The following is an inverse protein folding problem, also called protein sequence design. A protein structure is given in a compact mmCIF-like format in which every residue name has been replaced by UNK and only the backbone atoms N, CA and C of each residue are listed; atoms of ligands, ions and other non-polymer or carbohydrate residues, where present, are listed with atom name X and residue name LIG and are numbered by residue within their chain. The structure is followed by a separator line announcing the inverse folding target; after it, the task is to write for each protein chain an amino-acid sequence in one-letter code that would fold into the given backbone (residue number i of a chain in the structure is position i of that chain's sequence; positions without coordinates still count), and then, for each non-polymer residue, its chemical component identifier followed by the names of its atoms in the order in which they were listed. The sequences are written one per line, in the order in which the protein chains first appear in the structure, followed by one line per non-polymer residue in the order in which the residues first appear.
data_IF_899043124665
#
_entry.id   IF_899043124665
#
_cell.length_a   1.000
_cell.length_b   1.000
_cell.length_c   1.000
_cell.angle_alpha   90.00
_cell.angle_beta   90.00
_cell.angle_gamma   90.00
#
_symmetry.space_group_name_H-M   'P 1'
#
loop_
_entity.id
_entity.type
_entity.pdbx_description
1 polymer ?
#
# COMPACT_ATOMS: atom_id res chain seq x y z
N UNK A 1 5.29 27.63 -20.38
CA UNK A 1 6.69 28.51 -20.24
C UNK A 1 7.67 27.23 -20.37
N UNK A 2 7.90 26.68 -19.31
CA UNK A 2 9.37 25.62 -19.56
C UNK A 2 9.19 24.63 -20.91
N UNK A 3 7.96 24.47 -21.19
CA UNK A 3 8.05 23.75 -22.88
C UNK A 3 8.15 24.68 -24.17
N UNK A 4 8.64 26.04 -23.84
CA UNK A 4 9.17 26.80 -24.51
C UNK A 4 11.04 26.84 -24.93
N UNK A 5 11.31 26.36 -23.95
CA UNK A 5 12.95 26.61 -23.78
C UNK A 5 13.40 24.80 -23.61
N UNK A 6 11.96 24.08 -23.33
CA UNK A 6 12.50 22.23 -23.34
C UNK A 6 11.31 21.36 -24.21
N UNK A 7 10.96 21.68 -25.49
CA UNK A 7 9.94 21.02 -25.78
C UNK A 7 9.85 19.70 -25.50
N UNK A 8 11.04 18.48 -25.38
CA UNK A 8 11.09 17.47 -24.85
C UNK A 8 10.24 16.92 -23.79
N UNK A 9 10.37 17.89 -22.84
CA UNK A 9 8.77 17.80 -21.57
C UNK A 9 8.03 17.59 -22.01
N UNK A 10 7.33 17.87 -23.16
CA UNK A 10 5.66 17.79 -23.52
C UNK A 10 5.52 16.31 -23.69
N UNK A 11 4.49 15.94 -23.03
CA UNK A 11 3.27 14.66 -23.58
C UNK A 11 4.12 13.58 -23.16
N UNK A 12 3.63 12.19 -23.62
CA UNK A 12 5.12 11.33 -23.03
C UNK A 12 6.18 10.59 -23.21
N UNK A 13 6.72 11.75 -24.08
CA UNK A 13 8.16 11.34 -24.65
C UNK A 13 8.58 10.69 -25.04
N UNK A 14 7.83 9.07 -25.73
CA UNK A 14 8.26 8.19 -26.35
C UNK A 14 8.99 8.08 -27.59
N UNK A 15 8.78 9.24 -28.50
CA UNK A 15 10.23 9.28 -29.89
C UNK A 15 11.48 9.37 -28.90
N UNK A 16 11.51 11.25 -28.12
CA UNK A 16 12.48 10.94 -27.24
C UNK A 16 13.30 9.92 -26.78
N UNK A 17 12.48 8.83 -25.90
CA UNK A 17 12.97 7.56 -25.65
C UNK A 17 13.86 6.66 -26.60
N UNK A 18 13.29 7.25 -27.89
CA UNK A 18 13.82 6.27 -28.68
C UNK A 18 14.98 6.84 -29.75
N UNK A 19 14.68 8.69 -29.57
CA UNK A 19 16.50 9.11 -29.77
C UNK A 19 17.29 8.67 -28.99
N UNK A 20 17.07 8.37 -27.42
CA UNK A 20 17.98 8.08 -26.99
C UNK A 20 18.51 6.26 -26.75
N UNK A 21 17.48 5.66 -26.86
CA UNK A 21 18.30 4.22 -27.40
C UNK A 21 19.22 4.37 -29.03
N UNK A 22 18.75 4.91 -29.72
CA UNK A 22 19.58 5.35 -30.51
C UNK A 22 20.50 6.16 -30.43
N UNK A 23 21.08 6.42 -29.47
CA UNK A 23 22.40 7.58 -29.05
C UNK A 23 22.40 8.73 -30.01
N UNK A 24 21.21 9.36 -30.17
CA UNK A 24 21.15 10.66 -31.11
C UNK A 24 21.17 11.82 -30.28
N UNK A 25 20.78 11.52 -28.98
CA UNK A 25 20.68 12.47 -27.84
C UNK A 25 22.31 13.11 -27.62
N UNK A 26 22.86 14.47 -27.18
CA UNK A 26 23.67 14.74 -26.62
C UNK A 26 24.01 14.83 -25.12
N UNK A 27 24.97 14.01 -23.86
CA UNK A 27 25.06 13.94 -22.93
C UNK A 27 24.73 15.17 -21.82
N UNK A 28 24.93 16.73 -22.53
CA UNK A 28 24.20 17.78 -21.82
C UNK A 28 22.78 17.65 -21.66
N UNK A 29 21.75 17.60 -23.01
CA UNK A 29 20.41 17.39 -23.47
C UNK A 29 19.88 16.31 -22.26
N UNK A 30 20.57 15.08 -22.25
CA UNK A 30 20.18 13.75 -21.27
C UNK A 30 19.93 14.44 -19.73
N UNK A 31 20.82 14.63 -19.48
CA UNK A 31 21.51 15.30 -18.13
C UNK A 31 20.16 16.51 -17.77
N UNK A 32 20.08 17.40 -18.53
CA UNK A 32 18.73 18.80 -18.61
C UNK A 32 17.76 18.02 -18.40
N UNK A 33 17.03 16.78 -19.21
CA UNK A 33 15.83 15.90 -19.28
C UNK A 33 15.21 15.39 -18.54
N UNK A 34 16.75 14.63 -17.75
CA UNK A 34 16.44 13.77 -16.07
C UNK A 34 15.65 14.85 -15.24
N UNK A 35 16.30 15.85 -15.48
CA UNK A 35 15.81 17.53 -14.12
C UNK A 35 14.72 18.05 -14.84
N UNK A 36 14.55 18.42 -16.23
CA UNK A 36 13.15 19.00 -16.42
C UNK A 36 11.94 17.93 -16.58
N UNK A 37 12.06 17.01 -16.58
CA UNK A 37 10.71 16.49 -16.53
C UNK A 37 10.35 16.05 -15.17
N UNK A 38 10.95 15.48 -14.26
CA UNK A 38 10.48 15.68 -13.07
C UNK A 38 9.26 16.93 -12.60
N UNK A 39 10.01 18.05 -12.98
CA UNK A 39 9.82 19.20 -12.41
C UNK A 39 8.63 19.98 -13.31
N UNK A 40 8.86 19.52 -14.94
CA UNK A 40 7.17 19.47 -15.62
C UNK A 40 6.00 18.20 -15.13
N UNK A 41 6.38 17.40 -14.68
CA UNK A 41 5.30 16.26 -13.95
C UNK A 41 4.94 17.01 -12.78
N UNK A 42 5.67 17.01 -11.44
CA UNK A 42 5.60 18.28 -10.64
C UNK A 42 4.43 19.44 -10.58
N UNK A 43 4.81 20.23 -11.18
CA UNK A 43 4.06 21.28 -11.55
C UNK A 43 2.38 20.82 -12.26
N UNK A 44 2.61 20.08 -13.43
CA UNK A 44 1.07 19.69 -13.94
C UNK A 44 0.33 18.83 -13.31
N UNK A 45 0.69 18.30 -12.18
CA UNK A 45 -0.31 17.38 -10.70
C UNK A 45 -0.34 17.99 -10.08
N UNK A 46 0.84 19.14 -9.72
CA UNK A 46 -0.18 20.05 -8.38
C UNK A 46 -0.49 21.09 -8.72
N UNK A 47 -1.03 22.05 -10.19
CA UNK A 47 -1.55 22.46 -10.76
C UNK A 47 -2.84 21.75 -10.94
N UNK A 48 -3.19 20.47 -10.42
CA UNK A 48 -4.41 19.92 -11.08
C UNK A 48 -4.99 19.21 -12.43
N UNK A 49 -3.58 19.58 -13.48
CA UNK A 49 -3.59 18.81 -14.32
C UNK A 49 -3.96 17.56 -14.47
N UNK A 50 -4.73 17.08 -15.34
CA UNK A 50 -4.81 15.57 -15.77
C UNK A 50 -3.24 14.65 -16.06
N UNK A 51 -2.29 14.20 -15.20
CA UNK A 51 -0.76 13.89 -16.22
C UNK A 51 -0.70 12.53 -15.30
N UNK A 52 -0.82 11.17 -15.93
CA UNK A 52 0.08 9.85 -15.35
C UNK A 52 1.31 10.17 -15.28
N UNK A 53 1.55 9.59 -13.88
CA UNK A 53 3.21 9.38 -13.53
C UNK A 53 3.86 8.50 -14.59
N UNK A 54 3.23 7.27 -14.91
CA UNK A 54 3.92 6.27 -15.40
C UNK A 54 5.07 6.39 -16.75
N UNK A 55 4.36 7.37 -17.95
CA UNK A 55 5.51 7.32 -19.08
C UNK A 55 6.26 8.58 -18.65
N UNK A 56 6.40 9.92 -18.00
CA UNK A 56 7.16 10.90 -17.26
C UNK A 56 8.37 9.81 -16.77
N UNK A 57 8.08 8.45 -15.66
CA UNK A 57 8.35 7.86 -15.28
C UNK A 57 10.00 7.18 -15.78
N UNK A 58 9.10 6.16 -17.15
CA UNK A 58 10.04 5.56 -17.87
C UNK A 58 10.52 6.48 -18.81
N UNK A 59 10.58 7.81 -18.99
CA UNK A 59 11.13 8.78 -19.85
C UNK A 59 12.52 9.27 -19.01
N UNK A 60 12.16 9.52 -17.50
CA UNK A 60 12.90 10.10 -16.88
C UNK A 60 14.62 8.90 -16.81
N UNK A 61 13.90 7.66 -16.85
CA UNK A 61 15.17 6.39 -16.90
C UNK A 61 15.83 5.87 -18.03
N UNK A 62 15.49 6.06 -18.88
CA UNK A 62 15.76 6.30 -20.42
C UNK A 62 16.89 7.32 -20.55
N UNK A 63 16.31 8.80 -20.24
CA UNK A 63 17.49 10.04 -20.38
C UNK A 63 18.50 9.64 -18.99
N UNK A 64 18.07 8.92 -18.06
CA UNK A 64 19.66 8.27 -17.37
C UNK A 64 20.17 7.27 -18.00
N UNK A 65 19.78 5.95 -18.16
CA UNK A 65 20.75 5.60 -18.99
C UNK A 65 21.24 5.70 -19.88
N UNK A 66 20.73 6.83 -20.85
CA UNK A 66 21.31 7.03 -21.78
C UNK A 66 22.65 8.18 -21.49
N UNK A 67 22.64 8.66 -20.51
CA UNK A 67 23.61 9.62 -19.80
C UNK A 67 24.29 8.81 -19.17
N UNK A 68 24.17 7.31 -18.61
CA UNK A 68 24.91 6.90 -18.06
C UNK A 68 26.02 6.00 -18.83
N UNK A 69 25.42 5.53 -20.48
CA UNK A 69 25.97 5.34 -21.59
C UNK A 69 27.07 6.37 -22.23
N UNK A 70 26.31 7.47 -22.09
CA UNK A 70 27.41 8.76 -22.74
C UNK A 70 28.75 8.52 -21.86
N UNK A 71 28.73 8.99 -20.87
CA UNK A 71 29.39 9.10 -19.85
C UNK A 71 30.48 7.68 -19.62
N UNK A 72 30.26 6.29 -19.70
CA UNK A 72 30.69 5.09 -20.33
C UNK A 72 31.26 4.98 -21.38
N UNK A 73 31.14 6.06 -22.50
CA UNK A 73 31.39 5.40 -23.68
C UNK A 73 30.86 4.15 -25.00
N UNK A 74 29.97 3.85 -24.15
CA UNK A 74 29.43 2.52 -24.25
C UNK A 74 27.93 2.96 -25.06
N UNK A 75 27.85 1.31 -26.03
CA UNK A 75 26.41 1.78 -26.66
C UNK A 75 25.08 2.04 -25.48
N UNK A 76 24.54 3.29 -26.15
CA UNK A 76 22.96 3.23 -25.08
C UNK A 76 22.10 2.60 -24.92
N UNK A 77 21.47 1.68 -26.08
CA UNK A 77 20.00 0.80 -25.96
C UNK A 77 19.99 -0.28 -24.55
N UNK A 78 21.41 -0.57 -24.51
CA UNK A 78 21.58 -1.87 -22.85
C UNK A 78 21.09 -0.51 -22.08
N UNK A 79 21.48 0.02 -22.00
CA UNK A 79 21.60 1.37 -20.64
C UNK A 79 20.54 2.24 -20.04
N UNK A 80 19.83 2.20 -21.98
CA UNK A 80 18.41 3.29 -21.74
C UNK A 80 17.33 2.22 -21.32
N UNK A 81 17.23 1.36 -22.10
CA UNK A 81 16.09 0.03 -21.60
C UNK A 81 16.82 -0.79 -19.89
N UNK A 82 17.78 -0.57 -19.39
CA UNK A 82 17.83 -1.32 -18.16
C UNK A 82 17.55 0.23 -16.92
N UNK A 83 17.74 1.44 -17.65
CA UNK A 83 17.30 2.72 -16.72
C UNK A 83 16.07 2.87 -16.59
N UNK A 84 15.10 2.67 -17.63
CA UNK A 84 13.62 2.68 -17.85
C UNK A 84 13.39 2.03 -17.04
N UNK A 85 13.66 0.37 -16.97
CA UNK A 85 13.16 -0.52 -15.82
C UNK A 85 13.69 -0.20 -14.61
N UNK A 86 15.00 0.09 -13.82
CA UNK A 86 15.51 0.05 -12.98
C UNK A 86 14.67 1.63 -12.24
N UNK A 87 14.48 2.91 -13.28
CA UNK A 87 13.85 3.88 -12.35
C UNK A 87 12.36 3.89 -12.12
N UNK A 88 11.61 3.25 -13.19
CA UNK A 88 10.26 2.83 -13.00
C UNK A 88 9.86 1.64 -11.68
N UNK A 89 10.99 0.96 -11.80
CA UNK A 89 10.38 0.34 -10.16
C UNK A 89 10.92 0.24 -9.03
N UNK A 90 11.89 1.22 -9.11
CA UNK A 90 11.86 1.73 -7.77
C UNK A 90 11.06 2.75 -7.54
N UNK A 91 10.74 3.59 -8.46
CA UNK A 91 9.97 4.59 -8.32
C UNK A 91 8.07 4.13 -7.65
N UNK A 92 7.76 3.12 -8.45
CA UNK A 92 6.54 2.65 -8.48
C UNK A 92 6.29 1.55 -7.26
N UNK A 93 7.70 0.98 -6.92
CA UNK A 93 7.56 -0.54 -6.17
C UNK A 93 6.79 -2.09 -6.80
N UNK A 94 7.33 -1.95 -8.15
CA UNK A 94 6.80 -3.02 -9.16
C UNK A 94 8.01 -3.58 -9.61
N UNK A 95 8.57 -4.32 -9.59
CA UNK A 95 10.27 -4.88 -9.79
C UNK A 95 9.97 -5.54 -10.63
N UNK A 96 8.74 -6.89 -10.72
CA UNK A 96 8.81 -7.71 -11.26
C UNK A 96 7.92 -6.91 -12.56
N UNK A 97 7.03 -6.23 -12.37
CA UNK A 97 6.12 -5.97 -13.22
C UNK A 97 7.22 -4.96 -14.26
N UNK A 98 7.35 -3.79 -13.98
CA UNK A 98 8.41 -3.01 -14.76
C UNK A 98 9.62 -4.04 -15.67
N UNK A 99 10.18 -5.09 -14.72
CA UNK A 99 11.26 -5.72 -15.32
C UNK A 99 10.90 -6.27 -16.67
N UNK A 100 9.28 -7.22 -16.82
CA UNK A 100 8.51 -7.57 -17.82
C UNK A 100 7.83 -6.54 -18.95
N UNK A 101 7.55 -5.50 -18.38
CA UNK A 101 6.77 -4.54 -19.16
C UNK A 101 7.91 -4.11 -20.02
N UNK A 102 8.89 -3.69 -19.33
CA UNK A 102 10.34 -3.06 -20.49
C UNK A 102 10.92 -4.04 -21.79
N UNK A 103 11.00 -5.23 -21.34
CA UNK A 103 11.69 -6.36 -21.63
C UNK A 103 10.52 -6.47 -22.77
N UNK A 104 9.61 -6.44 -22.93
CA UNK A 104 8.65 -6.78 -23.91
C UNK A 104 8.34 -5.63 -24.72
N UNK A 105 7.93 -4.90 -24.36
CA UNK A 105 7.88 -3.24 -25.17
C UNK A 105 9.14 -3.06 -25.90
N UNK A 106 10.36 -3.90 -25.39
CA UNK A 106 12.00 -3.61 -26.11
C UNK A 106 12.16 -4.54 -26.99
N UNK A 107 11.74 -5.73 -26.86
CA UNK A 107 11.73 -6.79 -27.30
C UNK A 107 13.53 -7.38 -26.52
N UNK A 108 14.23 -6.89 -25.38
CA UNK A 108 15.74 -6.87 -25.00
C UNK A 108 15.92 -8.31 -23.72
N UNK A 109 15.14 -9.44 -24.34
CA UNK A 109 14.91 -10.65 -23.45
C UNK A 109 16.80 -10.88 -22.90
N UNK A 110 17.56 -10.47 -23.70
CA UNK A 110 18.68 -10.60 -23.61
C UNK A 110 19.55 -10.03 -22.50
N UNK A 111 19.10 -9.03 -22.12
CA UNK A 111 19.23 -7.98 -21.28
C UNK A 111 18.48 -8.39 -19.82
N UNK A 112 17.98 -9.39 -19.73
CA UNK A 112 16.71 -9.58 -18.43
C UNK A 112 17.12 -9.68 -17.18
N UNK A 113 18.50 -10.45 -17.38
CA UNK A 113 19.57 -10.61 -15.85
C UNK A 113 19.87 -9.17 -15.62
N UNK A 114 21.01 -8.24 -16.64
CA UNK A 114 21.24 -7.39 -16.00
C UNK A 114 20.58 -6.66 -15.26
N UNK A 115 18.93 -6.89 -16.00
CA UNK A 115 18.25 -5.54 -15.79
C UNK A 115 17.92 -5.96 -14.21
N UNK A 116 17.11 -7.42 -14.42
CA UNK A 116 16.95 -7.52 -12.76
C UNK A 116 17.72 -7.72 -11.86
N UNK A 117 18.89 -7.17 -11.93
CA UNK A 117 19.84 -6.74 -10.98
C UNK A 117 20.02 -5.19 -10.52
N UNK A 118 19.85 -4.65 -11.77
CA UNK A 118 19.71 -3.42 -11.76
C UNK A 118 18.12 -2.58 -10.94
N UNK A 119 17.10 -3.73 -11.32
CA UNK A 119 15.74 -3.38 -10.90
C UNK A 119 15.77 -3.53 -9.69
N UNK A 120 16.34 -4.72 -8.89
CA UNK A 120 16.64 -5.07 -7.96
C UNK A 120 17.26 -4.48 -6.82
N UNK A 121 18.11 -3.79 -6.95
CA UNK A 121 19.04 -2.73 -6.09
C UNK A 121 18.57 -1.50 -6.71
N UNK A 122 17.67 -0.73 -7.33
CA UNK A 122 16.93 0.10 -7.07
C UNK A 122 15.87 0.05 -6.30
N UNK A 123 15.13 -0.87 -6.40
CA UNK A 123 13.82 -1.08 -5.44
C UNK A 123 14.34 -1.03 -4.19
N UNK A 124 15.71 -1.66 -3.79
CA UNK A 124 16.05 -1.78 -2.35
C UNK A 124 16.26 -0.27 -1.62
N UNK A 125 17.15 0.40 -2.34
CA UNK A 125 17.67 1.69 -2.53
C UNK A 125 16.64 2.22 -2.03
N UNK A 126 15.60 2.28 -3.09
CA UNK A 126 14.13 3.31 -2.89
C UNK A 126 13.75 2.75 -1.80
N UNK A 127 13.27 1.44 -1.47
CA UNK A 127 12.07 1.39 -0.29
C UNK A 127 13.41 1.56 0.66
N UNK A 128 14.58 1.72 1.30
CA UNK A 128 15.21 1.79 2.06
C UNK A 128 15.52 3.90 2.37
N UNK A 129 15.04 4.58 1.08
CA UNK A 129 15.54 5.77 1.42
C UNK A 129 13.91 6.38 1.69
N UNK A 130 13.18 5.98 0.90
CA UNK A 130 11.68 6.09 1.15
C UNK A 130 11.06 5.83 2.22
N UNK A 131 11.28 4.92 3.36
CA UNK A 131 11.07 4.94 4.91
C UNK A 131 10.97 5.83 5.25
N UNK A 132 11.50 6.87 5.15
CA UNK A 132 11.64 8.33 6.01
C UNK A 132 10.59 8.89 5.66
N UNK A 133 10.35 8.96 4.71
CA UNK A 133 9.19 9.60 3.72
C UNK A 133 7.62 9.33 3.80
N UNK A 134 6.76 10.33 3.67
CA UNK A 134 5.20 9.95 4.21
C UNK A 134 4.87 9.58 2.69
N UNK A 135 5.21 9.65 1.67
CA UNK A 135 4.60 8.90 0.58
C UNK A 135 5.94 7.93 0.41
N UNK A 136 5.75 6.58 0.15
CA UNK A 136 6.39 5.52 -0.34
C UNK A 136 6.51 5.20 -1.91
N UNK A 137 5.98 5.24 -2.37
CA UNK A 137 6.20 5.26 -3.69
C UNK A 137 4.94 6.06 -4.61
N UNK A 138 5.59 6.14 -5.73
CA UNK A 138 4.98 7.06 -6.83
C UNK A 138 3.20 6.81 -6.51
N UNK A 139 2.81 5.83 -6.29
CA UNK A 139 1.46 5.40 -6.07
C UNK A 139 0.75 5.11 -4.80
N UNK A 140 0.26 6.41 -4.71
CA UNK A 140 0.14 6.53 -3.25
C UNK A 140 -1.15 5.88 -2.49
N UNK A 141 -2.36 5.52 -3.54
CA UNK A 141 -3.05 4.67 -3.27
C UNK A 141 -2.99 2.91 -3.86
N UNK A 142 -1.29 2.62 -3.74
CA UNK A 142 -0.39 1.25 -3.87
C UNK A 142 -1.11 0.45 -2.44
N UNK A 143 -1.81 -0.56 -2.06
CA UNK A 143 -1.91 -0.96 -1.24
C UNK A 143 -0.48 -2.16 -1.52
N UNK A 144 -0.95 -2.73 0.05
CA UNK A 144 0.10 -4.28 0.15
C UNK A 144 0.03 -4.86 -0.43
N UNK A 145 -1.33 -6.01 -0.18
CA UNK A 145 -1.58 -6.91 -0.97
C UNK A 145 -3.00 -6.61 -1.69
N UNK A 146 -2.73 -7.57 -2.74
CA UNK A 146 -4.52 -7.80 -3.24
C UNK A 146 -5.66 -7.95 -2.68
N UNK A 147 -5.46 -8.27 -1.07
CA UNK A 147 -6.99 -8.45 -0.29
C UNK A 147 -6.95 -6.97 0.18
N UNK A 148 -6.18 -6.23 0.09
CA UNK A 148 -6.11 -5.25 0.73
C UNK A 148 -6.96 -4.08 -0.56
N UNK A 149 -7.31 -4.53 -1.50
CA UNK A 149 -7.49 -3.35 -3.08
C UNK A 149 -9.17 -3.39 -2.86
N UNK A 150 -9.61 -2.32 -2.44
CA UNK A 150 -11.42 -1.58 -2.19
C UNK A 150 -12.26 -2.25 -3.75
N UNK A 151 -11.36 -2.44 -4.86
CA UNK A 151 -11.76 -3.17 -5.65
C UNK A 151 -12.63 -4.74 -5.79
N UNK A 152 -12.08 -5.77 -4.38
CA UNK A 152 -12.52 -7.04 -4.10
C UNK A 152 -13.35 -6.88 -2.74
N UNK A 153 -13.67 -5.49 -2.76
CA UNK A 153 -14.67 -5.74 -1.20
C UNK A 153 -15.66 -6.06 -1.55
N UNK A 154 -16.63 -5.90 -2.87
CA UNK A 154 -17.91 -6.79 -3.19
C UNK A 154 -17.75 -7.86 -3.10
N UNK A 155 -16.57 -8.88 -3.85
CA UNK A 155 -16.13 -9.99 -3.52
C UNK A 155 -16.19 -10.76 -2.96
N UNK A 156 -15.41 -9.69 -1.43
CA UNK A 156 -15.26 -10.73 0.03
C UNK A 156 -16.79 -10.60 0.70
N UNK A 157 -17.64 -9.59 0.34
CA UNK A 157 -19.21 -9.52 0.87
C UNK A 157 -19.26 -10.27 0.54
N UNK A 158 -19.56 -10.75 -0.98
CA UNK A 158 -20.27 -12.01 -1.13
C UNK A 158 -20.11 -13.12 -0.86
N UNK A 159 -18.77 -13.34 -0.66
CA UNK A 159 -18.41 -14.85 -0.18
C UNK A 159 -18.61 -15.01 1.50
N UNK A 160 -18.50 -13.65 2.14
CA UNK A 160 -19.01 -13.86 3.53
C UNK A 160 -20.48 -14.06 3.57
N UNK A 161 -21.56 -13.35 2.97
CA UNK A 161 -22.77 -13.81 2.71
C UNK A 161 -23.37 -15.22 2.35
N UNK A 162 -22.46 -15.41 1.46
CA UNK A 162 -22.59 -16.79 0.73
C UNK A 162 -22.65 -17.93 1.92
N UNK A 163 -21.60 -17.68 2.53
CA UNK A 163 -20.90 -18.38 3.90
C UNK A 163 -22.01 -18.60 4.96
N UNK A 164 -22.48 -17.46 5.40
CA UNK A 164 -24.05 -17.14 6.57
C UNK A 164 -24.86 -17.56 5.78
N UNK A 165 -24.95 -17.59 4.67
CA UNK A 165 -26.43 -18.22 3.87
C UNK A 165 -26.36 -19.66 3.68
N UNK A 166 -25.30 -20.20 3.52
CA UNK A 166 -25.22 -21.60 3.21
C UNK A 166 -25.18 -22.58 4.66
N UNK A 167 -24.33 -22.22 5.83
CA UNK A 167 -24.01 -22.48 7.24
C UNK A 167 -25.14 -21.83 8.19
N UNK A 168 -26.34 -22.49 8.90
CA UNK A 168 -27.13 -22.01 9.81
C UNK A 168 -25.96 -22.95 11.26
N UNK A 169 -25.61 -22.04 11.41
CA UNK A 169 -24.38 -22.69 13.15
C UNK A 169 -22.94 -22.62 12.34
N UNK A 170 -22.03 -21.69 12.97
CA UNK A 170 -20.92 -21.71 12.56
C UNK A 170 -20.13 -22.62 13.58
N UNK A 171 -19.41 -23.16 13.26
CA UNK A 171 -18.52 -24.45 14.28
C UNK A 171 -16.82 -23.70 13.95
N UNK A 172 -16.30 -23.36 15.05
CA UNK A 172 -15.40 -22.42 14.85
C UNK A 172 -13.78 -23.10 14.68
N UNK A 173 -14.21 -24.38 14.25
CA UNK A 173 -12.91 -25.07 13.69
C UNK A 173 -12.85 -24.99 12.19
N UNK A 174 -14.17 -24.81 11.06
CA UNK A 174 -13.81 -24.38 10.02
C UNK A 174 -13.73 -22.64 9.43
N UNK A 175 -13.27 -22.54 10.19
CA UNK A 175 -13.04 -20.92 10.08
C UNK A 175 -11.38 -21.39 9.91
N UNK A 176 -10.98 -20.25 8.70
CA UNK A 176 -9.29 -20.71 8.25
C UNK A 176 -9.36 -19.35 9.12
N UNK A 177 -7.63 -18.99 10.12
CA UNK A 177 -7.60 -17.90 10.59
C UNK A 177 -7.57 -16.31 10.10
N UNK A 178 -7.51 -16.28 8.47
CA UNK A 178 -7.81 -15.13 7.94
C UNK A 178 -8.79 -14.70 7.70
N UNK A 179 -10.05 -15.55 7.54
CA UNK A 179 -11.16 -14.82 7.30
C UNK A 179 -11.73 -14.28 8.54
N UNK A 180 -11.30 -15.19 9.53
CA UNK A 180 -11.93 -14.62 11.12
C UNK A 180 -11.16 -12.93 11.23
N UNK A 181 -9.79 -12.91 10.88
CA UNK A 181 -9.27 -11.77 10.84
C UNK A 181 -10.08 -10.49 10.02
N UNK A 182 -10.78 -11.29 8.77
CA UNK A 182 -10.92 -10.32 7.87
C UNK A 182 -12.10 -9.84 8.56
N UNK A 183 -13.54 -10.78 8.45
CA UNK A 183 -14.62 -10.26 9.17
C UNK A 183 -14.44 -9.62 10.06
N UNK A 184 -13.58 -9.56 11.37
CA UNK A 184 -12.88 -8.46 12.36
C UNK A 184 -12.61 -7.31 12.17
N UNK A 185 -11.83 -7.31 10.62
CA UNK A 185 -11.73 -5.76 10.56
C UNK A 185 -12.61 -5.10 9.99
N UNK A 186 -13.85 -5.59 9.88
CA UNK A 186 -15.19 -4.78 8.86
C UNK A 186 -15.83 -4.08 10.13
N UNK A 187 -15.53 -4.75 11.45
CA UNK A 187 -16.01 -3.97 12.37
C UNK A 187 -17.39 -4.95 12.40
N UNK A 188 -17.64 -5.58 11.86
CA UNK A 188 -19.05 -6.44 11.81
C UNK A 188 -19.13 -7.58 13.36
N UNK A 189 -20.29 -7.44 14.31
CA UNK A 189 -20.08 -8.33 15.04
C UNK A 189 -20.29 -10.13 14.89
N UNK A 190 -19.51 -10.81 14.91
CA UNK A 190 -19.35 -12.11 14.56
C UNK A 190 -20.33 -12.83 15.63
N UNK A 191 -21.65 -13.66 15.48
CA UNK A 191 -22.19 -14.14 16.13
C UNK A 191 -21.96 -15.54 16.61
N UNK A 192 -21.88 -15.88 17.77
CA UNK A 192 -21.18 -17.26 18.64
C UNK A 192 -22.25 -17.87 19.07
N UNK A 193 -22.55 -19.08 19.42
CA UNK A 193 -23.24 -20.16 20.01
C UNK A 193 -23.71 -18.97 21.30
N UNK A 194 -25.25 -19.31 21.38
CA UNK A 194 -25.54 -18.96 22.94
C UNK A 194 -25.91 -17.38 23.47
N UNK A 195 -25.94 -16.75 22.47
CA UNK A 195 -26.49 -15.35 22.40
C UNK A 195 -25.23 -14.35 22.89
N UNK A 196 -24.22 -14.78 22.30
CA UNK A 196 -23.02 -14.10 22.42
C UNK A 196 -22.34 -13.98 20.81
N UNK A 197 -21.58 -12.73 21.05
CA UNK A 197 -21.00 -12.29 19.72
C UNK A 197 -19.23 -11.17 19.88
N UNK A 198 -18.47 -11.55 19.00
CA UNK A 198 -17.65 -11.42 19.04
C UNK A 198 -17.48 -9.64 18.45
N UNK A 199 -16.94 -8.70 18.57
CA UNK A 199 -16.95 -7.64 18.30
C UNK A 199 -15.42 -7.00 18.33
N UNK A 200 -15.28 -6.17 16.99
CA UNK A 200 -13.76 -5.22 17.33
C UNK A 200 -14.53 -3.73 17.01
N UNK A 201 -13.68 -3.46 18.41
CA UNK A 201 -14.04 -1.55 18.06
C UNK A 201 -13.08 -1.15 18.39
N UNK A 202 -12.50 0.46 18.08
CA UNK A 202 -11.62 1.05 19.36
C UNK A 202 -12.54 2.14 20.13
N UNK A 203 -11.76 1.93 21.32
CA UNK A 203 -12.78 2.86 22.28
C UNK A 203 -12.22 3.87 22.52
N UNK A 204 -13.56 5.01 22.71
CA UNK A 204 -13.59 6.29 22.41
C UNK A 204 -13.44 6.97 23.65
N UNK A 205 -13.19 8.27 23.02
CA UNK A 205 -12.55 9.70 23.92
C UNK A 205 -13.48 9.40 24.68
N UNK A 206 -14.73 9.41 24.66
CA UNK A 206 -15.84 9.57 25.99
C UNK A 206 -16.09 8.98 26.74
N UNK A 207 -15.86 7.52 26.55
CA UNK A 207 -15.76 6.18 27.06
C UNK A 207 -15.68 6.47 28.62
N UNK A 208 -16.69 6.39 29.48
CA UNK A 208 -16.67 6.08 30.55
C UNK A 208 -15.44 4.80 31.27
N UNK A 209 -15.60 3.76 30.37
CA UNK A 209 -14.56 2.84 30.88
C UNK A 209 -13.09 3.23 30.68
N UNK A 210 -12.86 4.24 30.25
CA UNK A 210 -11.55 5.02 30.77
C UNK A 210 -11.21 5.04 31.83
N UNK A 211 -9.55 4.99 32.20
CA UNK A 211 -9.10 4.82 33.39
C UNK A 211 -9.82 3.92 34.52
N UNK A 212 -10.79 3.19 34.35
CA UNK A 212 -10.85 2.31 35.59
C UNK A 212 -9.82 0.87 35.36
N UNK A 213 -9.17 0.24 36.06
CA UNK A 213 -8.69 -1.05 36.47
C UNK A 213 -10.02 -2.08 35.56
N UNK A 214 -9.75 -2.92 35.18
CA UNK A 214 -10.69 -3.98 35.00
C UNK A 214 -10.66 -4.74 35.97
N UNK A 215 -10.28 -4.76 37.29
CA UNK A 215 -10.59 -5.31 38.30
C UNK A 215 -10.52 -6.86 38.19
N UNK A 216 -10.68 -7.16 39.81
CA UNK A 216 -10.78 -8.57 40.16
C UNK A 216 -11.62 -9.78 39.06
N UNK A 217 -12.30 -9.14 37.86
CA UNK A 217 -13.25 -9.84 37.18
C UNK A 217 -12.81 -10.76 35.64
N UNK A 218 -11.05 -10.44 35.52
CA UNK A 218 -10.49 -11.30 34.32
C UNK A 218 -10.96 -10.64 33.14
N UNK A 219 -11.18 -9.74 33.11
CA UNK A 219 -11.43 -8.91 31.68
C UNK A 219 -12.94 -8.51 31.46
N UNK A 220 -13.69 -8.66 32.74
CA UNK A 220 -14.73 -8.17 32.05
C UNK A 220 -15.46 -7.01 32.42
N UNK A 221 -15.94 -6.03 31.30
CA UNK A 221 -16.26 -5.18 31.63
C UNK A 221 -17.71 -4.80 32.59
N UNK A 222 -18.72 -5.59 32.31
CA UNK A 222 -19.78 -5.65 33.00
C UNK A 222 -20.10 -7.68 32.63
N UNK A 223 -21.25 -8.10 33.16
CA UNK A 223 -21.73 -9.12 33.17
C UNK A 223 -22.46 -9.68 31.90
N UNK A 224 -22.09 -8.74 30.64
CA UNK A 224 -22.53 -9.17 29.48
C UNK A 224 -21.59 -8.83 28.33
N UNK A 225 -20.02 -8.24 29.00
CA UNK A 225 -19.22 -7.78 27.71
C UNK A 225 -17.60 -8.34 28.64
N UNK A 226 -17.31 -9.30 27.83
CA UNK A 226 -15.62 -9.63 27.99
C UNK A 226 -14.75 -8.49 26.93
N UNK A 227 -13.31 -8.72 27.70
CA UNK A 227 -12.72 -8.23 26.78
C UNK A 227 -11.38 -9.78 26.74
N UNK A 228 -11.29 -9.89 25.62
CA UNK A 228 -10.36 -10.74 25.19
C UNK A 228 -9.00 -10.53 25.10
N UNK A 229 -8.76 -9.48 24.17
CA UNK A 229 -7.59 -8.61 23.94
C UNK A 229 -7.37 -7.40 23.93
N UNK A 230 -6.51 -6.44 23.93
CA UNK A 230 -6.40 -5.51 23.97
C UNK A 230 -5.06 -4.98 22.88
N UNK A 231 -5.33 -4.03 21.96
CA UNK A 231 -4.45 -3.74 20.96
C UNK A 231 -3.91 -2.06 21.04
N UNK A 232 -2.46 -1.70 21.77
CA UNK A 232 -2.28 -0.35 21.81
C UNK A 232 -1.08 -0.04 21.25
N UNK A 233 -1.68 0.23 19.78
CA UNK A 233 -0.20 0.28 18.66
C UNK A 233 -0.16 -0.21 18.08
N UNK A 234 1.21 -0.83 18.30
CA UNK A 234 1.91 -2.18 17.99
C UNK A 234 1.39 -3.26 18.72
N UNK A 235 1.51 -3.37 20.18
CA UNK A 235 1.44 -4.47 21.22
C UNK A 235 0.00 -4.92 21.46
N UNK A 236 0.34 -6.16 21.64
CA UNK A 236 -1.37 -6.64 22.12
C UNK A 236 -0.96 -7.38 23.51
N UNK A 237 -1.94 -7.37 23.81
CA UNK A 237 -1.79 -7.42 25.47
C UNK A 237 -3.19 -8.17 25.89
N UNK A 238 -2.98 -9.70 27.07
CA UNK A 238 -4.68 -9.98 27.30
C UNK A 238 -4.49 -9.06 28.71
N UNK A 239 -6.00 -8.87 28.52
CA UNK A 239 -6.47 -7.95 29.94
C UNK A 239 -6.16 -8.22 31.16
N UNK A 240 -5.67 -8.00 32.04
CA UNK A 240 -5.24 -8.32 33.48
C UNK A 240 -6.16 -7.48 34.63
N UNK A 241 -6.52 -7.87 35.58
CA UNK A 241 -7.31 -6.99 36.99
C UNK A 241 -6.10 -5.41 36.95
N UNK A 242 -5.09 -5.09 36.77
CA UNK A 242 -4.34 -4.08 36.70
C UNK A 242 -4.27 -3.13 35.22
N UNK A 243 -5.11 -4.01 34.25
CA UNK A 243 -5.01 -3.21 33.13
C UNK A 243 -6.12 -2.27 32.95
N UNK A 244 -5.31 -0.54 32.43
CA UNK A 244 -6.27 0.34 32.65
C UNK A 244 -6.45 0.35 31.55
N UNK A 245 -7.69 0.83 30.81
CA UNK A 245 -8.09 0.95 29.44
C UNK A 245 -7.80 2.74 28.92
N UNK A 246 -6.99 2.44 27.47
CA UNK A 246 -6.77 4.38 26.79
C UNK A 246 -7.73 4.36 25.87
N UNK A 247 -7.90 5.87 25.74
CA UNK A 247 -8.86 6.06 24.17
C UNK A 247 -8.01 5.54 23.23
N UNK A 248 -8.77 5.19 22.19
CA UNK A 248 -7.95 4.43 21.12
C UNK A 248 -6.95 2.98 21.11
N UNK A 249 -7.25 2.56 22.17
CA UNK A 249 -6.90 1.14 22.48
C UNK A 249 -8.18 -0.02 21.32
N UNK A 250 -7.85 -0.55 20.81
CA UNK A 250 -8.85 -1.46 20.21
C UNK A 250 -8.78 -2.27 20.90
N UNK A 251 -10.19 -3.03 20.63
CA UNK A 251 -10.82 -3.62 21.97
C UNK A 251 -10.96 -5.35 20.68
N UNK A 252 -11.01 -6.61 21.38
CA UNK A 252 -11.51 -7.52 21.05
C UNK A 252 -12.36 -8.29 21.85
N UNK A 253 -13.86 -8.22 22.01
CA UNK A 253 -15.01 -8.19 22.93
C UNK A 253 -15.74 -9.36 22.39
N UNK A 254 -16.21 -10.10 23.44
CA UNK A 254 -17.06 -10.97 23.74
C UNK A 254 -18.49 -10.36 24.37
N UNK A 255 -19.51 -9.94 23.82
CA UNK A 255 -20.46 -9.66 24.26
C UNK A 255 -21.61 -10.46 24.02
N UNK A 256 -23.03 -10.04 24.62
CA UNK A 256 -24.24 -10.46 24.38
C UNK A 256 -24.75 -9.53 23.56
N UNK A 257 -26.11 -9.71 23.04
CA UNK A 257 -27.00 -8.50 22.22
C UNK A 257 -27.29 -7.61 23.26
N UNK A 258 -27.74 -7.51 24.61
CA UNK A 258 -28.12 -6.19 25.39
C UNK A 258 -26.59 -5.60 25.52
N UNK A 259 -25.69 -6.28 25.74
CA UNK A 259 -24.16 -5.24 26.19
C UNK A 259 -23.74 -4.57 24.90
N UNK A 260 -23.90 -5.16 23.71
CA UNK A 260 -23.42 -4.89 22.50
C UNK A 260 -23.95 -3.14 22.16
N UNK A 261 -25.52 -3.49 22.17
CA UNK A 261 -26.36 -1.98 22.27
C UNK A 261 -25.64 -0.77 23.38
N UNK A 262 -25.41 -1.51 24.26
CA UNK A 262 -24.83 -0.55 25.06
C UNK A 262 -23.32 -0.05 25.36
N UNK A 263 -22.54 -0.99 24.65
CA UNK A 263 -21.45 -0.19 23.90
C UNK A 263 -21.11 0.30 22.88
N UNK A 264 -22.13 0.35 21.76
CA UNK A 264 -22.31 1.37 21.00
C UNK A 264 -22.01 2.54 20.88
N UNK A 265 -22.58 3.17 21.95
CA UNK A 265 -22.10 4.45 22.49
C UNK A 265 -20.58 4.78 22.90
N UNK A 266 -20.10 3.86 23.08
CA UNK A 266 -18.64 3.81 23.58
C UNK A 266 -17.60 3.44 22.99
N UNK A 267 -17.83 2.94 21.58
CA UNK A 267 -16.99 2.06 21.03
C UNK A 267 -17.09 2.55 19.62
N UNK A 268 -15.98 2.89 18.89
CA UNK A 268 -16.26 3.05 16.99
C UNK A 268 -16.06 2.09 16.36
N UNK A 269 -16.41 1.96 15.14
CA UNK A 269 -15.90 0.72 14.62
C UNK A 269 -14.32 1.14 14.46
N UNK A 270 -13.85 -0.26 13.94
CA UNK A 270 -12.03 -0.33 13.46
C UNK A 270 -11.77 0.23 12.45
#
# INVERSE_FOLDING_TARGET
LLALICPQVIGGGYGWMQEAIDGRLAAGTLFALVLAKPLAMSLTISSGGSGGVFAPSLFIGAMLGGLLASLAHQPAAPFVIVGTAAVFAGAAHVPVAALMMVTEMTGGYTLLVPAALAVMVSYLVQRRLAARFRYQSLYEAQVATRADSPAHHSEHLKIALRILKERRVLDPADLGQLDFLSLLRTGIPVELPGDRRVVIGVLRSDSPYRQQPLGASNGHLDDHTQIFAIMRGEHMMVPRPDTVLQAGDRLILVTTKAGFEGLKAHVDKW
#
